data_IF_199775198158
#
_entry.id   IF_199775198158
#
_cell.length_a   1.000
_cell.length_b   1.000
_cell.length_c   1.000
_cell.angle_alpha   90.00
_cell.angle_beta   90.00
_cell.angle_gamma   90.00
#
_symmetry.space_group_name_H-M   'P 1'
#
loop_
_entity.id
_entity.type
_entity.pdbx_description
1 polymer ?
#
# COMPACT_ATOMS: atom_id res chain seq x y z
N UNK A 1 17.19 10.82 -16.22
CA UNK A 1 17.34 10.42 -17.40
C UNK A 1 19.06 11.42 -17.56
N UNK A 2 19.34 12.22 -17.64
CA UNK A 2 20.74 12.89 -17.88
C UNK A 2 21.72 11.97 -17.06
N UNK A 3 21.39 11.52 -15.66
CA UNK A 3 22.57 10.46 -14.93
C UNK A 3 22.47 9.28 -15.61
N UNK A 4 21.73 8.71 -16.43
CA UNK A 4 21.62 7.49 -17.31
C UNK A 4 22.48 7.38 -18.34
N UNK A 5 22.12 8.54 -19.31
CA UNK A 5 22.82 9.20 -20.56
C UNK A 5 23.78 8.83 -20.57
N UNK A 6 25.15 9.63 -19.54
CA UNK A 6 25.89 10.08 -18.79
C UNK A 6 26.58 8.55 -18.10
N UNK A 7 25.65 7.43 -17.88
CA UNK A 7 26.54 6.20 -17.27
C UNK A 7 26.89 6.36 -15.97
N UNK A 8 26.25 7.13 -15.36
CA UNK A 8 26.05 7.65 -13.64
C UNK A 8 25.20 7.25 -12.83
N UNK A 9 24.40 6.63 -13.38
CA UNK A 9 22.77 6.04 -12.51
C UNK A 9 23.49 4.87 -12.12
N UNK A 10 23.88 4.21 -10.86
CA UNK A 10 24.37 3.48 -10.18
C UNK A 10 23.17 2.26 -9.90
N UNK A 11 22.04 2.37 -9.80
CA UNK A 11 20.88 1.55 -9.41
C UNK A 11 19.64 2.06 -10.66
N UNK A 12 18.98 1.16 -10.12
CA UNK A 12 17.48 0.47 -11.10
C UNK A 12 16.69 1.74 -10.45
N UNK A 13 15.84 2.34 -11.12
CA UNK A 13 14.55 2.89 -10.64
C UNK A 13 13.44 2.96 -11.03
N UNK A 14 12.12 2.74 -10.24
CA UNK A 14 10.89 2.63 -10.69
C UNK A 14 9.97 3.80 -9.75
N UNK A 15 9.87 4.59 -10.91
CA UNK A 15 9.19 5.57 -10.25
C UNK A 15 8.06 5.63 -10.08
N UNK A 16 7.18 6.19 -8.85
CA UNK A 16 5.74 6.40 -8.63
C UNK A 16 5.23 7.56 -8.85
N UNK A 17 4.06 7.76 -9.01
CA UNK A 17 3.80 9.65 -9.30
C UNK A 17 2.16 9.19 -8.84
N UNK A 18 1.88 10.69 -8.06
CA UNK A 18 0.46 10.61 -7.45
C UNK A 18 -0.82 11.59 -8.83
N UNK A 19 0.29 11.71 -9.76
CA UNK A 19 -0.40 12.80 -10.42
C UNK A 19 -1.10 12.16 -11.69
N UNK A 20 -1.78 11.65 -12.25
CA UNK A 20 -2.50 11.06 -13.45
C UNK A 20 -1.83 11.64 -14.97
N UNK A 21 -1.17 10.79 -15.53
CA UNK A 21 -0.32 11.56 -16.13
C UNK A 21 -1.08 12.41 -17.61
N UNK A 22 -0.80 13.49 -18.16
CA UNK A 22 -1.68 13.71 -19.59
C UNK A 22 -1.11 13.46 -20.76
N UNK A 23 -0.34 12.13 -20.65
CA UNK A 23 -0.26 11.79 -22.26
C UNK A 23 -0.36 10.46 -21.75
N UNK A 24 -0.95 9.79 -22.80
CA UNK A 24 -1.08 8.32 -22.28
C UNK A 24 -0.39 6.58 -22.07
N UNK A 25 0.89 6.71 -21.17
CA UNK A 25 1.95 5.95 -20.57
C UNK A 25 1.33 4.41 -20.09
N UNK A 26 1.68 3.49 -20.32
CA UNK A 26 2.23 2.31 -18.93
C UNK A 26 2.82 2.32 -17.89
N UNK A 27 2.36 1.51 -17.25
CA UNK A 27 3.52 1.40 -16.03
C UNK A 27 4.25 -0.17 -16.85
N UNK A 28 5.70 0.22 -16.15
CA UNK A 28 6.82 -0.39 -16.77
C UNK A 28 7.61 -0.07 -18.30
N UNK A 29 6.85 1.44 -18.44
CA UNK A 29 7.29 1.79 -20.00
C UNK A 29 8.97 2.81 -19.36
N UNK A 30 9.81 2.75 -19.68
CA UNK A 30 10.95 3.13 -20.00
C UNK A 30 12.16 2.21 -20.67
N UNK A 31 13.12 1.79 -19.43
CA UNK A 31 14.53 0.98 -20.23
C UNK A 31 14.45 -0.04 -18.86
N UNK A 32 15.99 -0.70 -19.10
CA UNK A 32 16.57 -1.18 -17.71
C UNK A 32 16.54 -0.68 -16.66
N UNK A 33 16.78 0.82 -16.89
CA UNK A 33 17.78 1.39 -15.25
C UNK A 33 16.44 2.33 -14.80
N UNK A 34 15.38 2.51 -15.93
CA UNK A 34 14.23 3.60 -15.20
C UNK A 34 13.22 3.28 -15.87
N UNK A 35 12.20 3.04 -15.37
CA UNK A 35 10.95 2.46 -15.50
C UNK A 35 9.54 3.79 -14.91
N UNK A 36 8.61 4.22 -15.35
CA UNK A 36 7.24 4.32 -14.82
C UNK A 36 6.68 3.58 -13.99
N UNK A 37 6.86 3.27 -12.74
CA UNK A 37 6.03 2.35 -11.79
C UNK A 37 4.80 2.59 -11.77
N UNK A 38 4.05 2.66 -10.08
CA UNK A 38 2.77 2.62 -10.23
C UNK A 38 1.93 4.23 -9.73
N UNK A 39 0.88 4.41 -10.07
CA UNK A 39 -0.28 5.35 -9.63
C UNK A 39 -0.10 5.49 -8.10
N UNK A 40 0.38 6.37 -7.16
CA UNK A 40 0.33 6.12 -5.26
C UNK A 40 -1.22 6.90 -5.40
N UNK A 41 -1.54 6.42 -4.29
CA UNK A 41 -2.36 6.68 -3.51
C UNK A 41 -2.31 6.71 -2.24
N UNK A 42 -2.85 7.49 -1.43
CA UNK A 42 -2.77 7.80 0.15
C UNK A 42 -4.39 7.56 0.45
N UNK A 43 -4.59 6.76 1.70
CA UNK A 43 -5.53 6.12 1.92
C UNK A 43 -6.28 6.85 3.22
N UNK A 44 -5.28 6.61 4.12
CA UNK A 44 -4.94 7.04 5.07
C UNK A 44 -3.61 7.83 5.99
N UNK A 45 -3.61 8.25 7.40
CA UNK A 45 -2.10 8.15 8.00
C UNK A 45 -1.56 7.18 8.31
N UNK A 46 -0.80 7.52 9.50
CA UNK A 46 0.19 6.50 9.97
C UNK A 46 -0.21 6.07 11.57
N UNK A 47 0.53 4.86 11.64
CA UNK A 47 -0.08 4.51 13.19
C UNK A 47 0.58 4.83 14.14
N UNK A 48 1.36 5.43 14.28
CA UNK A 48 2.22 6.48 15.23
C UNK A 48 1.60 7.86 15.63
N UNK A 49 1.23 8.62 14.97
CA UNK A 49 0.00 9.32 14.90
C UNK A 49 -0.99 9.23 14.62
N UNK A 50 -2.00 8.33 14.89
CA UNK A 50 -2.97 8.10 15.01
C UNK A 50 -3.95 8.43 14.05
N UNK A 51 -3.16 8.31 12.61
CA UNK A 51 -4.14 9.14 11.39
C UNK A 51 -4.37 7.74 10.57
N UNK A 52 -3.62 6.55 10.81
CA UNK A 52 -4.21 5.41 10.10
C UNK A 52 -6.15 4.98 10.85
N UNK A 53 -6.56 4.64 10.05
CA UNK A 53 -8.35 4.39 9.72
C UNK A 53 -8.35 3.22 10.23
N UNK A 54 -9.00 2.85 11.34
CA UNK A 54 -9.89 1.60 12.08
C UNK A 54 -10.95 1.25 12.38
N UNK A 55 -11.49 0.37 11.95
CA UNK A 55 -12.85 0.23 12.60
C UNK A 55 -13.60 0.14 13.75
N UNK A 56 -12.45 0.22 15.21
CA UNK A 56 -12.38 0.36 16.10
C UNK A 56 -11.42 1.25 16.53
N UNK A 57 -11.76 2.41 18.08
CA UNK A 57 -10.65 3.11 18.37
C UNK A 57 -9.70 2.89 18.78
N UNK A 58 -8.56 3.61 18.70
CA UNK A 58 -7.22 3.45 19.08
C UNK A 58 -7.37 3.30 21.14
N UNK A 59 -6.39 1.99 21.11
CA UNK A 59 -6.77 1.28 22.67
C UNK A 59 -6.36 2.84 23.28
N UNK A 60 -5.61 3.53 23.19
CA UNK A 60 -4.62 4.32 23.67
C UNK A 60 -5.41 5.87 23.59
N UNK A 61 -6.32 5.97 23.07
CA UNK A 61 -6.84 6.64 22.68
C UNK A 61 -8.37 6.34 22.41
N UNK A 62 -9.67 6.12 23.08
CA UNK A 62 -10.48 5.62 23.01
C UNK A 62 -11.84 6.65 21.97
N UNK A 63 -11.29 7.53 21.87
CA UNK A 63 -11.80 8.82 20.56
C UNK A 63 -11.41 8.89 19.58
N UNK A 64 -10.40 8.46 19.30
CA UNK A 64 -9.90 8.59 17.95
C UNK A 64 -9.94 6.74 17.19
N UNK A 65 -10.49 7.13 15.95
CA UNK A 65 -10.26 6.20 14.87
C UNK A 65 -9.34 6.23 13.95
N UNK A 66 -8.89 7.42 13.45
CA UNK A 66 -7.76 7.95 12.26
C UNK A 66 -9.16 8.39 11.35
N UNK A 67 -8.92 8.82 10.02
CA UNK A 67 -9.44 9.48 9.34
C UNK A 67 -9.07 8.94 7.58
N UNK A 68 -9.93 8.79 7.01
CA UNK A 68 -9.32 8.57 5.24
C UNK A 68 -9.25 9.75 4.91
N UNK A 69 -7.77 9.81 4.08
CA UNK A 69 -7.81 11.44 3.13
C UNK A 69 -9.21 11.31 1.65
N UNK A 70 -9.56 10.33 1.67
CA UNK A 70 -10.06 10.46 0.62
C UNK A 70 -11.28 9.77 1.10
N UNK A 71 -12.91 10.09 0.50
CA UNK A 71 -14.08 9.42 0.53
C UNK A 71 -13.60 8.18 -0.24
N UNK A 72 -14.74 6.89 0.23
CA UNK A 72 -14.49 5.80 -0.32
C UNK A 72 -15.21 5.90 -1.95
N UNK A 73 -15.96 6.63 -2.57
CA UNK A 73 -16.17 7.05 -3.72
C UNK A 73 -15.01 7.27 -4.55
N UNK A 74 -14.27 7.89 -4.00
CA UNK A 74 -12.74 8.61 -4.42
C UNK A 74 -11.84 7.64 -4.90
N UNK A 75 -12.20 7.00 -3.68
CA UNK A 75 -11.09 5.63 -3.59
C UNK A 75 -11.24 4.97 -4.78
N UNK A 76 -12.49 4.80 -5.31
CA UNK A 76 -13.21 3.86 -6.27
C UNK A 76 -12.90 4.21 -7.48
N UNK A 77 -12.95 5.65 -8.09
CA UNK A 77 -12.78 6.20 -9.27
C UNK A 77 -11.57 6.38 -9.57
N UNK A 78 -10.58 6.53 -8.21
CA UNK A 78 -9.01 6.66 -8.38
C UNK A 78 -8.70 5.16 -9.09
N UNK A 79 -9.29 4.25 -8.34
CA UNK A 79 -8.55 2.77 -8.41
C UNK A 79 -9.33 2.09 -9.89
N UNK A 80 -10.45 2.47 -10.41
CA UNK A 80 -10.66 2.11 -11.44
C UNK A 80 -10.52 3.17 -12.86
N UNK A 81 -10.21 3.93 -12.56
CA UNK A 81 -9.28 5.05 -13.36
C UNK A 81 -8.29 4.41 -13.60
N UNK A 82 -7.13 4.10 -12.76
CA UNK A 82 -5.98 4.12 -12.78
C UNK A 82 -6.21 2.37 -13.43
N UNK A 83 -6.77 1.89 -13.22
CA UNK A 83 -7.18 0.58 -13.76
C UNK A 83 -7.44 0.58 -15.27
N UNK A 84 -8.21 0.96 -15.78
CA UNK A 84 -8.85 1.25 -16.96
C UNK A 84 -7.58 1.99 -17.54
N UNK A 85 -6.52 2.71 -17.23
CA UNK A 85 -5.10 3.11 -18.49
C UNK A 85 -4.46 2.66 -18.27
N UNK A 86 -4.19 1.39 -17.34
CA UNK A 86 -3.64 0.07 -17.43
C UNK A 86 -2.30 0.23 -16.24
N UNK A 87 -1.94 1.02 -15.36
CA UNK A 87 -1.50 1.69 -14.79
C UNK A 87 -1.45 0.52 -13.40
N UNK A 88 -0.33 0.27 -12.79
CA UNK A 88 -0.43 -0.29 -11.45
C UNK A 88 -0.63 0.36 -10.14
N UNK A 89 -1.25 0.11 -9.46
CA UNK A 89 -1.11 1.14 -8.16
C UNK A 89 -1.02 0.49 -7.01
N UNK A 90 -0.19 2.12 -6.57
CA UNK A 90 0.26 1.57 -5.05
C UNK A 90 -1.13 2.32 -4.01
N UNK A 91 -0.97 1.52 -3.16
CA UNK A 91 -2.19 2.44 -2.10
C UNK A 91 -1.43 2.38 -0.90
N UNK A 92 -1.11 3.55 -0.04
CA UNK A 92 -0.99 3.84 1.13
C UNK A 92 -2.02 3.60 2.31
N UNK A 93 -2.22 2.21 2.81
CA UNK A 93 -3.16 1.87 3.52
C UNK A 93 -2.94 0.97 4.65
N UNK A 94 -2.83 1.65 6.20
CA UNK A 94 -2.47 0.69 7.54
C UNK A 94 -3.49 0.61 8.16
N UNK A 95 -4.62 1.15 8.18
CA UNK A 95 -6.24 0.60 9.31
C UNK A 95 -6.61 -0.21 8.44
N UNK A 96 -7.19 -1.21 9.73
CA UNK A 96 -8.05 -2.18 8.81
C UNK A 96 -9.33 -2.00 7.92
N UNK A 97 -9.54 -0.83 8.38
CA UNK A 97 -10.87 -0.24 7.81
C UNK A 97 -10.70 0.91 6.36
N UNK A 98 -9.36 1.35 6.42
CA UNK A 98 -8.72 1.97 5.20
C UNK A 98 -8.59 0.92 4.06
N UNK A 99 -7.69 -0.22 4.52
CA UNK A 99 -7.54 -1.45 3.80
C UNK A 99 -8.57 -2.16 3.06
N UNK A 100 -10.02 -2.28 3.62
CA UNK A 100 -11.15 -2.62 3.91
C UNK A 100 -11.81 -1.90 2.04
N UNK A 101 -11.69 -0.72 2.52
CA UNK A 101 -11.82 0.33 1.20
C UNK A 101 -10.96 -0.06 0.36
N UNK A 102 -9.93 0.29 0.11
CA UNK A 102 -9.35 -0.35 -0.93
C UNK A 102 -9.11 -1.65 -1.79
N UNK A 103 -10.07 -2.59 -1.06
CA UNK A 103 -10.02 -3.83 -1.55
C UNK A 103 -11.09 -4.02 -2.17
N UNK A 104 -12.30 -3.36 -1.38
CA UNK A 104 -13.29 -3.08 -2.31
C UNK A 104 -13.37 -2.21 -3.65
N UNK A 105 -12.35 -1.23 -3.54
CA UNK A 105 -12.41 -0.59 -4.58
C UNK A 105 -11.87 -0.88 -6.01
N UNK A 106 -10.76 -2.12 -5.31
CA UNK A 106 -10.12 -2.81 -5.61
C UNK A 106 -10.53 -4.64 -6.97
N UNK A 107 -11.59 -5.10 -5.65
CA UNK A 107 -12.39 -5.86 -6.19
C UNK A 107 -13.46 -5.42 -7.05
N UNK A 108 -14.26 -3.97 -7.11
CA UNK A 108 -14.62 -3.59 -8.15
C UNK A 108 -14.10 -3.80 -9.84
N UNK A 109 -13.15 -2.85 -9.49
CA UNK A 109 -12.55 -2.43 -10.51
C UNK A 109 -11.73 -3.48 -10.94
N UNK A 110 -11.72 -4.53 -10.75
CA UNK A 110 -11.25 -6.02 -10.95
C UNK A 110 -12.37 -6.84 -11.63
N UNK A 111 -13.38 -6.79 -11.40
CA UNK A 111 -14.70 -7.44 -11.81
C UNK A 111 -14.93 -6.72 -13.30
N UNK A 112 -14.99 -5.12 -12.96
CA UNK A 112 -15.00 -4.60 -14.28
C UNK A 112 -14.34 -4.64 -15.34
N UNK A 113 -12.89 -4.40 -14.90
CA UNK A 113 -11.94 -4.60 -16.13
C UNK A 113 -10.61 -5.82 -15.49
N UNK A 114 -10.84 -6.94 -15.70
CA UNK A 114 -9.81 -7.85 -15.21
C UNK A 114 -8.18 -7.79 -15.85
N UNK A 115 -7.03 -7.59 -15.03
CA UNK A 115 -6.11 -7.61 -15.31
C UNK A 115 -5.23 -8.28 -14.61
N UNK A 116 -5.36 -9.55 -15.18
CA UNK A 116 -4.27 -10.73 -14.33
C UNK A 116 -3.02 -10.41 -13.69
N UNK A 117 -2.41 -9.70 -14.49
CA UNK A 117 -0.87 -8.85 -14.48
C UNK A 117 -0.91 -7.68 -13.55
N UNK A 118 -2.17 -7.38 -13.32
CA UNK A 118 -1.95 -5.80 -12.43
C UNK A 118 -1.32 -5.63 -10.93
N UNK A 119 -1.15 -6.56 -10.55
CA UNK A 119 -0.10 -6.42 -9.22
C UNK A 119 -0.40 -5.57 -8.27
N UNK A 120 -2.01 -4.96 -8.10
CA UNK A 120 -2.17 -4.47 -7.74
C UNK A 120 -1.11 -4.28 -5.51
N UNK A 121 -0.64 -3.40 -5.63
CA UNK A 121 0.71 -3.07 -4.39
C UNK A 121 -0.38 -2.56 -2.98
N UNK A 122 -0.96 -3.09 -1.74
CA UNK A 122 -0.97 -2.74 -0.92
C UNK A 122 -0.06 -2.31 0.25
N UNK A 123 0.38 -1.29 0.48
CA UNK A 123 1.57 -0.96 1.12
C UNK A 123 1.21 -0.19 2.57
N UNK A 124 2.50 -1.15 3.06
CA UNK A 124 2.40 -0.64 4.73
C UNK A 124 1.50 -1.61 5.30
N UNK A 125 0.27 -1.91 5.30
CA UNK A 125 -0.64 -2.87 5.36
C UNK A 125 -0.75 -3.45 7.22
N UNK A 126 -0.10 -2.55 8.27
CA UNK A 126 0.04 -2.85 9.50
C UNK A 126 -1.04 -3.50 10.17
N UNK A 127 -2.40 -3.18 9.82
CA UNK A 127 -3.74 -3.59 10.07
C UNK A 127 -4.47 -4.69 9.67
N UNK A 128 -3.58 -5.56 9.08
CA UNK A 128 -4.52 -6.37 8.06
C UNK A 128 -5.09 -7.63 8.84
N UNK A 129 -6.54 -8.03 9.16
CA UNK A 129 -6.91 -8.61 9.26
C UNK A 129 -7.26 -10.02 8.53
N UNK A 130 -8.05 -11.17 8.78
CA UNK A 130 -7.81 -12.75 8.42
C UNK A 130 -8.99 -12.25 7.37
N UNK A 131 -9.96 -11.69 7.25
CA UNK A 131 -10.89 -11.28 6.30
C UNK A 131 -10.35 -10.97 5.35
N UNK A 132 -9.58 -9.66 5.59
CA UNK A 132 -9.01 -8.85 4.12
C UNK A 132 -8.13 -9.76 3.49
N UNK A 133 -7.21 -10.46 4.21
CA UNK A 133 -6.09 -11.45 4.02
C UNK A 133 -6.84 -12.56 3.17
N UNK A 134 -8.13 -13.08 3.34
CA UNK A 134 -9.13 -13.84 2.36
C UNK A 134 -9.41 -13.46 1.33
N UNK A 135 -10.10 -12.38 1.00
CA UNK A 135 -10.53 -11.35 0.45
C UNK A 135 -9.31 -10.78 -0.90
N UNK A 136 -8.12 -10.78 -0.31
CA UNK A 136 -7.06 -10.32 -1.30
C UNK A 136 -6.50 -11.81 -1.82
N UNK A 137 -6.78 -13.15 -1.56
CA UNK A 137 -6.24 -14.26 -2.29
C UNK A 137 -7.02 -14.16 -3.81
N UNK A 138 -8.39 -13.66 -3.67
CA UNK A 138 -8.97 -13.59 -5.22
C UNK A 138 -8.82 -12.25 -5.89
N UNK A 139 -7.31 -11.43 -5.80
CA UNK A 139 -7.29 -10.34 -6.41
C UNK A 139 -6.14 -10.39 -6.62
N UNK A 140 -5.58 -10.06 -7.93
CA UNK A 140 -4.41 -9.36 -8.00
C UNK A 140 -3.21 -8.71 -7.29
N UNK A 141 -2.87 -9.28 -5.91
CA UNK A 141 -2.60 -8.33 -4.92
C UNK A 141 -1.07 -8.47 -4.47
N UNK A 142 -0.26 -7.53 -3.97
CA UNK A 142 1.09 -7.75 -3.68
C UNK A 142 1.46 -6.95 -2.73
N UNK A 143 2.44 -6.77 -1.73
CA UNK A 143 2.61 -6.11 -0.53
C UNK A 143 3.41 -5.50 -0.43
N UNK A 144 3.53 -4.35 -0.23
CA UNK A 144 4.86 -3.29 0.53
C UNK A 144 4.95 -3.17 1.75
N UNK A 145 6.10 -4.13 2.77
CA UNK A 145 6.37 -4.17 3.55
C UNK A 145 7.67 -3.36 3.90
N UNK A 146 7.44 -2.66 5.26
CA UNK A 146 8.65 -1.69 5.92
C UNK A 146 9.64 -2.99 7.36
N UNK A 147 9.87 -3.79 7.04
CA UNK A 147 10.70 -4.90 8.22
C UNK A 147 11.08 -4.16 8.64
N UNK A 148 12.18 -2.85 8.89
CA UNK A 148 12.63 -2.07 9.42
C UNK A 148 11.44 -1.26 10.78
N UNK A 149 9.94 -1.04 10.40
CA UNK A 149 8.96 -0.51 10.98
C UNK A 149 8.57 -1.54 12.32
N UNK A 150 9.30 -2.90 12.55
CA UNK A 150 8.96 -3.97 13.36
C UNK A 150 10.04 -3.50 14.56
N UNK A 151 11.45 -3.11 14.20
CA UNK A 151 12.08 -2.35 15.12
C UNK A 151 11.72 -0.90 15.57
N UNK A 152 11.33 -0.57 14.76
CA UNK A 152 11.01 0.97 15.87
C UNK A 152 9.78 0.96 16.04
N UNK A 153 8.61 0.59 15.77
CA UNK A 153 7.18 0.75 16.23
C UNK A 153 6.50 -0.71 17.10
N UNK A 154 7.48 -1.26 17.07
CA UNK A 154 6.71 -2.87 17.94
C UNK A 154 6.36 -2.04 19.41
N UNK A 155 7.37 -1.24 19.69
CA UNK A 155 7.59 -1.16 21.64
C UNK A 155 5.86 -0.30 21.67
N UNK A 156 5.53 0.28 20.85
CA UNK A 156 4.54 1.38 20.98
C UNK A 156 3.11 1.06 20.13
N UNK A 157 3.04 -0.20 18.97
CA UNK A 157 2.05 -0.76 18.65
C UNK A 157 1.55 -1.58 19.83
N UNK A 158 1.85 -1.97 20.44
CA UNK A 158 0.18 -2.90 21.42
C UNK A 158 -0.19 -1.29 22.35
N UNK A 159 0.72 -0.86 22.52
CA UNK A 159 -0.57 0.23 23.25
C UNK A 159 -1.24 1.68 22.27
N UNK A 160 -0.86 1.40 20.94
CA UNK A 160 -1.85 1.78 20.23
C UNK A 160 -3.45 0.63 19.47
N UNK A 161 -2.80 -0.68 19.41
CA UNK A 161 -4.13 -1.27 18.89
C UNK A 161 -4.32 -1.92 20.09
N UNK A 162 -3.94 -2.27 21.10
CA UNK A 162 -4.24 -3.26 22.32
C UNK A 162 -3.66 -4.89 21.81
N UNK A 163 -3.74 -5.53 22.77
CA UNK A 163 -3.33 -7.14 22.72
C UNK A 163 -3.79 -7.78 21.31
N UNK A 164 -5.47 -7.71 21.24
CA UNK A 164 -5.76 -8.27 20.16
C UNK A 164 -5.37 -7.74 19.02
N UNK A 165 -5.81 -6.41 18.47
CA UNK A 165 -5.21 -6.22 17.28
C UNK A 165 -3.99 -5.99 16.56
N UNK A 166 -3.21 -6.00 18.13
CA UNK A 166 -1.52 -6.35 17.89
C UNK A 166 -0.92 -7.65 17.25
N UNK A 167 -1.55 -8.41 17.78
CA UNK A 167 -1.38 -9.94 16.72
C UNK A 167 -1.60 -9.94 15.66
N UNK A 168 -2.17 -9.25 14.90
CA UNK A 168 -2.18 -9.12 13.56
C UNK A 168 -1.78 -7.94 12.61
N UNK A 169 -1.32 -7.02 13.98
CA UNK A 169 -0.12 -5.71 13.35
C UNK A 169 0.98 -6.83 12.83
N UNK A 170 1.76 -5.90 11.70
CA UNK A 170 2.54 -6.43 11.22
C UNK A 170 2.69 -7.95 10.95
N UNK A 171 1.23 -8.31 10.36
CA UNK A 171 0.97 -9.94 9.68
C UNK A 171 1.74 -10.00 8.87
N UNK A 172 3.07 -9.52 8.26
CA UNK A 172 3.71 -9.99 7.14
C UNK A 172 3.96 -11.37 6.77
N UNK A 173 4.12 -12.31 8.03
CA UNK A 173 4.72 -13.38 8.13
C UNK A 173 3.38 -14.22 7.88
N UNK A 174 2.32 -13.60 7.71
CA UNK A 174 0.92 -14.59 7.75
C UNK A 174 0.56 -14.44 6.09
N UNK A 175 0.99 -12.89 5.55
CA UNK A 175 0.74 -13.15 4.14
C UNK A 175 1.61 -13.72 3.00
N UNK A 176 3.36 -14.18 3.49
CA UNK A 176 4.17 -14.85 2.86
C UNK A 176 3.14 -16.17 2.81
N UNK A 177 2.80 -16.97 4.44
CA UNK A 177 2.59 -18.15 4.57
C UNK A 177 1.21 -18.61 3.51
N UNK A 178 0.38 -17.06 3.10
CA UNK A 178 -1.02 -17.24 2.56
C UNK A 178 -0.26 -17.53 1.17
N UNK A 179 1.06 -17.11 0.67
CA UNK A 179 1.41 -17.53 -1.14
C UNK A 179 1.43 -16.38 -1.45
N UNK A 180 1.62 -14.71 -0.96
CA UNK A 180 1.44 -13.85 -1.45
C UNK A 180 2.98 -12.92 -1.53
N UNK A 181 3.32 -12.43 -2.72
CA UNK A 181 4.39 -11.98 -3.16
C UNK A 181 4.34 -10.43 -2.25
N UNK A 182 5.33 -10.20 -1.70
CA UNK A 182 6.65 -9.17 -0.60
C UNK A 182 7.55 -8.92 -1.33
N UNK A 183 7.36 -7.34 -1.24
CA UNK A 183 8.27 -6.53 -1.39
C UNK A 183 8.97 -5.57 -0.24
N UNK A 184 9.89 -5.99 0.30
CA UNK A 184 10.70 -5.07 1.49
C UNK A 184 11.27 -3.48 1.11
N UNK A 185 10.75 -2.69 1.91
CA UNK A 185 11.28 -1.31 1.79
C UNK A 185 11.60 -0.28 2.88
N UNK A 186 12.21 0.70 3.22
CA UNK A 186 12.70 0.98 4.19
C UNK A 186 11.77 2.28 4.62
N UNK A 187 11.00 2.82 3.25
CA UNK A 187 10.35 3.55 3.02
C UNK A 187 11.07 5.19 4.00
N UNK A 188 12.19 5.38 3.16
CA UNK A 188 13.03 6.40 3.29
C UNK A 188 12.31 7.75 2.82
N UNK A 189 12.28 8.49 4.12
CA UNK A 189 13.04 9.08 4.99
C UNK A 189 12.70 8.78 6.30
N UNK A 190 11.56 7.49 6.56
CA UNK A 190 10.83 7.62 7.83
C UNK A 190 11.43 6.36 8.11
N UNK A 191 12.55 5.50 7.63
CA UNK A 191 13.66 4.51 7.96
C UNK A 191 15.36 4.86 7.47
N UNK A 192 16.10 4.65 7.84
CA UNK A 192 17.32 4.72 7.12
C UNK A 192 17.62 3.50 6.32
N UNK A 193 18.14 3.82 5.12
CA UNK A 193 18.28 2.40 4.03
C UNK A 193 19.42 1.32 4.14
N UNK A 194 19.91 1.73 5.18
CA UNK A 194 20.58 0.79 5.54
C UNK A 194 21.06 0.26 7.30
#
# INVERSE_FOLDING_TARGET
QDLEDEGHLPVRIYASFDEFPNLPFRTGLGNEKVRYGYYKIYVDGSLGGRGAYFSEPYNDAPEICGAMIHTPEEIEELVRRANNMGLQIGVHCIGDKAIDCVVSAIEKAYAENPRPDARFRLIHVLGINKELIERCKKLPVMFDIQPKFLSSDVHWAEDRLGPERSSYGFAWKKLIYAGFVETGSSDCHEEPYN
#
